data_IF_826556548197
#
_entry.id   IF_826556548197
#
_cell.length_a   1.000
_cell.length_b   1.000
_cell.length_c   1.000
_cell.angle_alpha   90.00
_cell.angle_beta   90.00
_cell.angle_gamma   90.00
#
_symmetry.space_group_name_H-M   'P 1'
#
loop_
_entity.id
_entity.type
_entity.pdbx_description
1 polymer ?
#
# COMPACT_ATOMS: atom_id res chain seq x y z
N UNK A 1 -3.22 17.73 -24.35
CA UNK A 1 -4.49 18.49 -22.94
C UNK A 1 -4.27 17.63 -21.63
N UNK A 2 -3.67 17.81 -20.43
CA UNK A 2 -3.04 17.25 -19.17
C UNK A 2 -4.60 16.99 -18.67
N UNK A 3 -5.28 16.07 -18.29
CA UNK A 3 -6.27 15.52 -17.46
C UNK A 3 -5.38 15.30 -16.27
N UNK A 4 -5.36 16.19 -15.20
CA UNK A 4 -4.56 16.01 -13.93
C UNK A 4 -5.70 14.91 -13.51
N UNK A 5 -5.25 13.40 -13.12
CA UNK A 5 -6.42 13.02 -12.58
C UNK A 5 -6.62 13.51 -11.28
N UNK A 6 -7.56 13.70 -11.21
CA UNK A 6 -8.17 14.14 -9.32
C UNK A 6 -8.16 12.65 -8.74
N UNK A 7 -7.54 12.73 -8.05
CA UNK A 7 -7.80 11.16 -7.15
C UNK A 7 -9.17 11.70 -6.38
N UNK A 8 -10.28 10.59 -6.53
CA UNK A 8 -11.65 10.96 -5.99
C UNK A 8 -11.39 11.04 -4.30
N UNK A 9 -12.39 12.18 -3.98
CA UNK A 9 -11.91 12.02 -2.37
C UNK A 9 -12.33 11.46 -1.51
N UNK A 10 -11.06 10.84 -0.50
CA UNK A 10 -10.55 9.84 -0.06
C UNK A 10 -11.91 9.50 1.26
N UNK A 11 -12.89 10.42 1.26
CA UNK A 11 -14.00 10.58 1.73
C UNK A 11 -15.30 9.54 1.66
N UNK A 12 -15.49 8.79 0.20
CA UNK A 12 -16.63 8.67 -0.30
C UNK A 12 -16.88 7.25 -1.08
N UNK A 13 -15.72 6.18 -0.26
CA UNK A 13 -15.96 4.67 0.10
C UNK A 13 -15.19 3.96 0.82
N UNK A 14 -14.34 4.96 1.85
CA UNK A 14 -13.28 4.35 2.31
C UNK A 14 -14.28 3.96 3.59
N UNK A 15 -14.92 3.46 3.80
CA UNK A 15 -15.74 2.50 5.29
C UNK A 15 -14.98 1.54 5.77
N UNK A 16 -13.41 1.97 5.65
CA UNK A 16 -12.74 0.71 6.36
C UNK A 16 -12.70 1.28 7.94
N UNK A 17 -13.14 -0.31 8.52
CA UNK A 17 -13.30 0.14 10.03
C UNK A 17 -11.77 -0.62 10.00
N UNK A 18 -10.90 0.17 9.37
CA UNK A 18 -9.53 -0.61 10.09
C UNK A 18 -9.19 0.40 10.88
N UNK A 19 -9.41 0.96 11.57
CA UNK A 19 -9.01 2.03 12.77
C UNK A 19 -9.35 1.58 14.39
N UNK A 20 -10.61 0.92 14.12
CA UNK A 20 -11.57 0.66 15.21
C UNK A 20 -11.27 -0.82 15.87
N UNK A 21 -11.06 -1.87 14.86
CA UNK A 21 -11.74 -2.86 15.73
C UNK A 21 -9.90 -3.91 15.94
N UNK A 22 -9.05 -3.33 16.25
CA UNK A 22 -8.10 -3.86 16.89
C UNK A 22 -8.05 -4.37 18.28
N UNK A 23 -9.34 -4.86 18.84
CA UNK A 23 -9.86 -5.15 19.95
C UNK A 23 -9.16 -6.88 20.09
N UNK A 24 -7.92 -6.72 20.03
CA UNK A 24 -7.40 -7.67 20.01
C UNK A 24 -6.66 -7.80 21.31
N UNK A 25 -6.67 -8.36 22.97
CA UNK A 25 -5.88 -8.36 23.72
C UNK A 25 -4.55 -7.67 24.13
N UNK A 26 -4.39 -6.80 24.80
CA UNK A 26 -3.01 -6.09 24.43
C UNK A 26 -3.37 -4.84 24.19
N UNK A 27 -3.38 -3.71 24.64
CA UNK A 27 -3.41 -2.37 24.13
C UNK A 27 -1.68 -2.15 23.55
N UNK A 28 -1.55 -2.73 23.14
CA UNK A 28 -0.36 -2.35 22.17
C UNK A 28 -0.72 -0.95 21.47
N UNK A 29 0.00 -0.17 22.06
CA UNK A 29 0.15 1.37 21.93
C UNK A 29 -0.06 1.51 20.03
N UNK A 30 -0.52 1.93 19.63
CA UNK A 30 -1.06 2.58 18.59
C UNK A 30 -0.03 3.59 18.34
N UNK A 31 1.32 3.21 17.17
CA UNK A 31 2.20 4.08 17.23
C UNK A 31 1.64 5.08 16.10
N UNK A 32 1.34 6.58 17.00
CA UNK A 32 0.47 7.66 15.73
C UNK A 32 1.22 7.62 14.72
N UNK A 33 2.24 7.21 14.35
CA UNK A 33 2.89 7.83 12.64
C UNK A 33 2.14 6.57 12.04
N UNK A 34 2.04 5.14 13.03
CA UNK A 34 1.11 4.14 11.64
C UNK A 34 0.18 4.71 11.28
N UNK A 35 -0.92 5.45 11.23
CA UNK A 35 -1.86 5.99 10.79
C UNK A 35 -1.47 7.12 9.48
N UNK A 36 -0.51 8.01 9.47
CA UNK A 36 0.20 8.67 8.57
C UNK A 36 0.78 7.60 7.27
N UNK A 37 1.57 7.23 7.89
CA UNK A 37 2.48 5.92 7.08
C UNK A 37 1.04 5.10 6.03
N UNK A 38 0.30 4.70 6.92
CA UNK A 38 -1.21 3.72 6.45
C UNK A 38 -1.66 4.89 5.21
N UNK A 39 -1.69 6.01 5.43
CA UNK A 39 -2.27 7.24 4.39
C UNK A 39 -1.17 7.40 2.80
N UNK A 40 0.40 7.59 3.36
CA UNK A 40 1.11 7.75 2.44
C UNK A 40 0.94 6.45 1.63
N UNK A 41 1.19 5.22 2.14
CA UNK A 41 1.32 3.61 1.45
C UNK A 41 0.10 3.75 0.60
N UNK A 42 -1.05 4.03 0.78
CA UNK A 42 -2.25 4.45 -0.09
C UNK A 42 -1.90 5.12 -0.74
N UNK A 43 -1.44 6.31 -0.74
CA UNK A 43 -1.62 7.19 -2.04
C UNK A 43 -0.31 6.99 -2.92
N UNK A 44 0.44 6.35 -2.27
CA UNK A 44 1.60 6.02 -3.04
C UNK A 44 1.29 4.97 -3.98
N UNK A 45 0.86 3.76 -3.51
CA UNK A 45 0.33 2.86 -3.97
C UNK A 45 -0.72 3.43 -5.69
N UNK A 46 -1.77 3.99 -4.98
CA UNK A 46 -2.52 4.45 -5.77
C UNK A 46 -1.95 5.64 -7.12
N UNK A 47 -0.58 6.55 -6.98
CA UNK A 47 -0.11 6.67 -7.61
C UNK A 47 0.98 6.60 -8.69
N UNK A 48 1.73 4.91 -7.94
CA UNK A 48 1.96 4.50 -9.17
C UNK A 48 2.05 3.37 -10.28
N UNK A 49 0.51 3.54 -9.59
CA UNK A 49 -0.28 2.12 -10.92
C UNK A 49 -1.29 3.24 -11.66
N UNK A 50 -1.25 2.34 -12.82
CA UNK A 50 -2.23 2.93 -13.71
C UNK A 50 -3.37 1.67 -13.74
N UNK A 51 -4.48 1.85 -15.01
CA UNK A 51 -5.11 1.02 -15.61
C UNK A 51 -4.47 -0.52 -15.87
N UNK A 52 -3.14 -0.38 -16.94
CA UNK A 52 -2.70 -1.74 -17.41
C UNK A 52 -2.06 -2.21 -17.07
N UNK A 53 -1.24 -1.31 -15.67
CA UNK A 53 0.16 -1.72 -14.92
C UNK A 53 -0.06 -1.26 -13.13
N UNK A 54 -0.17 -2.56 -12.01
CA UNK A 54 0.19 -1.97 -10.57
C UNK A 54 1.46 -2.29 -10.37
N UNK A 55 1.80 -1.06 -9.74
CA UNK A 55 3.18 -1.38 -8.48
C UNK A 55 2.69 -0.92 -6.66
N UNK A 56 2.67 -2.40 -6.31
CA UNK A 56 2.72 -2.02 -5.22
C UNK A 56 3.78 -1.02 -3.99
N UNK A 57 3.40 -0.52 -3.19
CA UNK A 57 4.55 0.24 -2.54
C UNK A 57 5.93 -0.35 -1.90
N UNK A 58 6.03 -1.92 -2.10
CA UNK A 58 7.05 -3.08 -2.09
C UNK A 58 7.56 -2.87 -3.22
N UNK A 59 7.16 -2.81 -4.47
CA UNK A 59 8.11 -3.03 -5.79
C UNK A 59 8.81 -1.84 -6.24
N UNK A 60 8.31 -0.49 -5.10
CA UNK A 60 9.34 0.69 -5.32
C UNK A 60 10.48 0.89 -4.74
N UNK A 61 10.80 -0.44 -3.66
CA UNK A 61 11.83 -0.11 -2.92
C UNK A 61 13.16 -0.34 -3.47
N UNK A 62 13.43 -0.78 -4.26
CA UNK A 62 14.62 -1.44 -4.88
C UNK A 62 14.70 -0.14 -6.06
N UNK A 63 14.45 0.45 -6.64
CA UNK A 63 14.32 1.03 -7.42
C UNK A 63 14.66 2.35 -7.25
N UNK A 64 13.80 2.98 -6.19
CA UNK A 64 13.93 4.08 -4.82
C UNK A 64 15.78 4.15 -3.98
N UNK A 65 16.60 3.52 -4.12
CA UNK A 65 17.81 3.46 -3.27
C UNK A 65 19.09 3.94 -4.42
N UNK A 66 20.16 4.32 -3.57
CA UNK A 66 21.04 5.27 -4.32
C UNK A 66 21.48 4.40 -5.27
N UNK A 67 21.72 5.49 -6.88
CA UNK A 67 22.03 4.87 -7.92
C UNK A 67 21.42 3.93 -8.70
N UNK A 68 19.94 4.14 -7.99
CA UNK A 68 18.56 3.51 -8.93
C UNK A 68 17.92 4.48 -9.53
N UNK A 69 17.11 3.91 -10.85
CA UNK A 69 15.85 5.38 -11.36
C UNK A 69 15.12 6.02 -10.80
N UNK A 70 14.82 5.56 -9.32
CA UNK A 70 13.67 6.61 -8.68
C UNK A 70 14.25 6.73 -7.47
N UNK A 71 15.27 6.84 -7.45
CA UNK A 71 16.49 7.64 -6.40
C UNK A 71 16.11 9.38 -6.09
N UNK A 72 15.46 9.46 -4.47
CA UNK A 72 15.34 10.81 -4.43
C UNK A 72 14.14 10.80 -4.55
N UNK A 73 12.76 10.23 -4.96
CA UNK A 73 11.35 9.96 -4.98
C UNK A 73 10.81 10.28 -4.02
N UNK A 74 11.22 9.47 -2.60
CA UNK A 74 10.56 10.08 -1.18
C UNK A 74 10.94 11.39 -0.86
N UNK A 75 11.66 12.39 -1.58
CA UNK A 75 11.87 13.31 -0.99
C UNK A 75 11.45 14.47 -2.41
N UNK A 76 10.62 14.14 -2.93
CA UNK A 76 10.10 15.05 -3.53
C UNK A 76 8.45 15.40 -3.71
N UNK A 77 7.95 14.39 -2.80
CA UNK A 77 6.66 14.60 -2.35
C UNK A 77 6.79 14.92 -0.85
N UNK A 78 5.98 16.48 -0.72
CA UNK A 78 5.75 17.41 0.20
C UNK A 78 4.57 16.42 1.08
N UNK A 79 5.22 16.08 2.63
CA UNK A 79 3.72 15.75 3.12
C UNK A 79 3.21 16.31 3.97
N UNK A 80 1.99 16.56 4.37
CA UNK A 80 0.90 17.34 4.91
C UNK A 80 0.55 16.10 6.60
N UNK A 81 1.39 16.37 7.68
CA UNK A 81 1.14 15.65 8.73
C UNK A 81 -0.09 16.07 9.33
N UNK A 82 -0.40 17.45 9.41
CA UNK A 82 -1.71 18.22 9.91
C UNK A 82 -3.20 17.73 9.32
N UNK A 83 -3.16 16.91 8.30
CA UNK A 83 -3.76 16.32 7.62
C UNK A 83 -4.32 15.38 8.31
N UNK A 84 -3.79 14.52 8.91
CA UNK A 84 -3.49 13.59 9.21
C UNK A 84 -4.20 13.24 10.48
N UNK A 85 -4.07 14.23 11.14
CA UNK A 85 -4.47 14.42 13.03
C UNK A 85 -5.15 15.16 13.22
N UNK A 86 -5.71 15.29 14.15
CA UNK A 86 -6.79 15.47 14.76
C UNK A 86 -7.57 15.31 16.47
N UNK A 87 -8.78 15.40 16.44
CA UNK A 87 -9.60 14.80 17.47
C UNK A 87 -9.70 13.03 17.25
N UNK A 88 -8.89 11.86 17.93
CA UNK A 88 -9.27 10.62 17.88
C UNK A 88 -10.37 10.03 17.80
N UNK A 89 -11.05 10.67 18.16
CA UNK A 89 -12.33 9.86 18.07
C UNK A 89 -13.41 9.92 17.30
N UNK A 90 -12.64 10.99 15.92
CA UNK A 90 -13.19 10.94 14.57
C UNK A 90 -12.85 10.02 13.40
N UNK A 91 -11.49 9.40 14.01
CA UNK A 91 -11.25 8.59 13.01
C UNK A 91 -11.41 7.59 12.63
N UNK A 92 -11.48 7.42 11.37
CA UNK A 92 -12.75 6.41 10.73
C UNK A 92 -14.29 6.58 10.51
N UNK A 93 -14.08 7.93 10.64
CA UNK A 93 -15.64 8.43 10.63
C UNK A 93 -15.79 9.29 9.33
N UNK A 94 -16.60 9.52 9.16
CA UNK A 94 -17.16 10.87 8.27
C UNK A 94 -16.24 12.55 8.43
N UNK A 95 -16.31 12.34 9.55
CA UNK A 95 -15.75 13.36 10.01
C UNK A 95 -13.64 13.36 10.38
N UNK A 96 -13.29 12.07 9.94
CA UNK A 96 -11.92 12.17 9.93
C UNK A 96 -11.25 13.07 9.54
N UNK A 97 -10.02 13.82 9.80
CA UNK A 97 -9.13 15.25 9.34
C UNK A 97 -8.49 14.61 7.77
N UNK A 98 -8.42 13.39 7.94
CA UNK A 98 -8.29 13.08 6.59
C UNK A 98 -9.12 12.91 5.21
N UNK A 99 -10.36 13.14 5.62
CA UNK A 99 -11.21 13.12 4.54
C UNK A 99 -11.57 14.32 3.65
N UNK A 100 -11.39 14.33 2.63
CA UNK A 100 -10.91 14.71 1.47
C UNK A 100 -9.65 15.85 1.58
N UNK A 101 -8.76 15.69 2.21
CA UNK A 101 -7.68 16.04 2.78
C UNK A 101 -6.52 14.96 1.33
N UNK A 102 -5.71 15.87 1.17
CA UNK A 102 -4.20 15.39 0.61
C UNK A 102 -3.01 14.87 1.87
N UNK A 103 -2.50 14.27 1.78
CA UNK A 103 -1.86 13.74 2.69
C UNK A 103 -0.38 14.21 1.98
N UNK A 104 0.02 13.62 0.95
CA UNK A 104 1.29 13.43 0.30
C UNK A 104 2.05 12.39 1.12
N UNK A 105 2.98 13.00 0.83
CA UNK A 105 4.15 11.82 1.16
C UNK A 105 4.12 10.43 0.02
N UNK A 106 5.68 9.84 -0.03
CA UNK A 106 5.90 8.71 -0.54
C UNK A 106 6.86 7.45 0.16
N UNK A 107 5.86 6.66 0.36
CA UNK A 107 6.73 5.18 1.19
C UNK A 107 6.86 4.29 0.06
N UNK A 108 7.84 3.69 0.49
CA UNK A 108 8.58 2.67 -0.92
C UNK A 108 8.79 1.00 -0.18
N UNK A 109 8.04 1.03 0.77
CA UNK A 109 8.23 -0.51 1.55
C UNK A 109 6.76 -0.73 1.74
N UNK A 110 6.53 -2.11 1.70
CA UNK A 110 5.23 -3.12 1.65
C UNK A 110 3.81 -2.82 2.71
N UNK A 111 2.49 -2.61 1.92
CA UNK A 111 1.64 -2.59 2.91
C UNK A 111 1.04 -1.37 1.75
N UNK A 112 1.26 -0.85 0.61
CA UNK A 112 0.16 -0.19 -0.05
C UNK A 112 0.23 -0.74 -1.37
N UNK A 113 -1.48 -0.75 -1.61
CA UNK A 113 -1.84 -1.16 -2.54
C UNK A 113 -2.88 -0.85 -3.63
N UNK A 114 -3.31 -0.88 -4.68
CA UNK A 114 -4.16 -0.05 -5.55
C UNK A 114 -5.43 -0.70 -4.89
N UNK A 115 -6.40 -0.49 -5.57
CA UNK A 115 -7.70 -0.97 -5.42
C UNK A 115 -8.00 -0.96 -7.03
N UNK A 116 -8.71 -1.86 -7.54
CA UNK A 116 -9.50 -2.16 -8.70
C UNK A 116 -10.80 -2.76 -8.52
N UNK A 117 -11.69 -2.19 -9.17
CA UNK A 117 -12.97 -2.79 -9.74
C UNK A 117 -13.06 -4.16 -10.54
N UNK A 118 -14.30 -4.86 -9.78
CA UNK A 118 -13.89 -6.23 -11.09
C UNK A 118 -14.17 -5.62 -12.37
N UNK A 119 -14.24 -4.39 -12.65
CA UNK A 119 -13.88 -4.28 -14.24
C UNK A 119 -12.72 -3.82 -14.81
N UNK A 120 -11.41 -3.71 -13.38
CA UNK A 120 -10.22 -3.41 -13.61
C UNK A 120 -9.77 -1.87 -13.95
N UNK A 121 -11.05 -0.96 -13.31
CA UNK A 121 -10.75 0.46 -13.32
C UNK A 121 -9.86 0.70 -11.61
N UNK A 122 -9.16 1.32 -11.79
CA UNK A 122 -8.36 1.79 -10.34
C UNK A 122 -9.82 2.90 -9.80
N UNK A 123 -9.69 2.46 -8.24
CA UNK A 123 -10.74 3.37 -7.67
C UNK A 123 -10.21 4.22 -6.49
N UNK A 124 -8.17 3.49 -6.32
CA UNK A 124 -7.97 4.55 -5.17
C UNK A 124 -6.31 3.22 -4.58
N UNK A 125 -6.20 3.57 -3.30
CA UNK A 125 -5.42 2.80 -2.97
C UNK A 125 -5.68 2.04 -1.50
N UNK A 126 -5.06 1.25 -1.46
CA UNK A 126 -5.16 1.13 0.24
C UNK A 126 -3.68 0.81 0.98
N UNK A 127 -3.52 1.30 1.98
CA UNK A 127 -2.49 0.92 2.86
C UNK A 127 -2.44 0.56 4.39
N UNK A 128 -1.83 -0.30 4.77
CA UNK A 128 -1.63 -0.75 6.00
C UNK A 128 -0.20 -0.35 6.76
N UNK A 129 -0.25 -0.22 8.04
CA UNK A 129 1.10 0.29 8.31
C UNK A 129 1.04 -0.11 10.13
N UNK A 130 1.64 -1.02 10.56
CA UNK A 130 1.94 -1.15 11.98
C UNK A 130 2.32 -2.55 12.72
N UNK A 131 3.30 -2.68 11.43
CA UNK A 131 4.28 -4.10 11.93
C UNK A 131 4.97 -4.13 10.92
N UNK A 132 6.22 -5.05 10.65
CA UNK A 132 7.20 -4.90 9.51
C UNK A 132 6.23 -5.17 8.46
N UNK A 133 6.67 -4.42 7.02
CA UNK A 133 6.70 -3.76 5.77
C UNK A 133 6.23 -5.29 4.87
N UNK A 134 6.78 -6.69 5.53
CA UNK A 134 6.65 -7.94 4.84
C UNK A 134 4.75 -8.11 5.51
N UNK A 135 4.37 -7.97 6.60
CA UNK A 135 3.67 -8.19 7.69
C UNK A 135 2.16 -7.36 6.93
N UNK A 136 2.44 -5.82 6.83
CA UNK A 136 1.66 -4.97 6.20
C UNK A 136 1.51 -5.39 4.93
N UNK A 137 2.03 -5.90 4.27
CA UNK A 137 1.59 -6.64 2.67
C UNK A 137 1.04 -7.59 2.46
N UNK A 138 1.41 -8.19 3.81
CA UNK A 138 0.02 -9.53 4.03
C UNK A 138 -1.15 -9.36 3.96
N UNK A 139 -1.03 -8.47 4.98
CA UNK A 139 -2.69 -8.21 5.48
C UNK A 139 -3.56 -6.93 4.48
N UNK A 140 -2.50 -6.06 3.74
CA UNK A 140 -3.35 -5.20 2.67
C UNK A 140 -3.60 -6.34 1.50
N UNK A 141 -2.51 -7.15 1.72
CA UNK A 141 -3.13 -8.03 -0.26
C UNK A 141 -4.69 -8.71 0.31
N UNK A 142 -4.56 -9.41 1.97
CA UNK A 142 -5.70 -10.30 2.02
C UNK A 142 -7.05 -9.24 2.38
N UNK A 143 -7.00 -7.73 2.39
CA UNK A 143 -7.76 -7.26 3.06
C UNK A 143 -8.44 -6.92 1.54
N UNK A 144 -7.62 -6.62 0.72
CA UNK A 144 -7.75 -6.23 -0.90
C UNK A 144 -8.78 -7.35 -1.64
N UNK A 145 -8.14 -8.52 -1.27
CA UNK A 145 -8.52 -9.84 -1.90
C UNK A 145 -10.50 -9.77 -1.16
N UNK A 146 -10.70 -10.01 0.20
CA UNK A 146 -11.94 -10.20 1.21
C UNK A 146 -13.15 -8.31 0.51
N UNK A 147 -12.06 -7.59 0.28
CA UNK A 147 -12.90 -6.20 -0.33
C UNK A 147 -13.23 -6.36 -2.01
N UNK A 148 -13.23 -7.55 -2.47
CA UNK A 148 -13.00 -8.00 -4.35
C UNK A 148 -12.65 -6.58 -4.86
N UNK A 149 -11.40 -5.96 -4.03
CA UNK A 149 -11.05 -4.90 -5.21
C UNK A 149 -9.72 -5.12 -5.64
N UNK A 150 -9.72 -6.34 -6.12
CA UNK A 150 -8.79 -7.27 -6.51
C UNK A 150 -8.46 -7.59 -8.17
N UNK A 151 -8.91 -6.84 -8.83
CA UNK A 151 -8.96 -7.01 -10.32
C UNK A 151 -7.40 -6.38 -11.04
N UNK A 152 -6.50 -6.79 -10.48
CA UNK A 152 -5.33 -6.04 -10.88
C UNK A 152 -4.91 -6.68 -12.32
N UNK A 153 -4.68 -5.53 -12.47
CA UNK A 153 -3.94 -5.57 -14.32
C UNK A 153 -2.64 -6.65 -14.07
N UNK A 154 -1.40 -6.23 -15.24
CA UNK A 154 -0.38 -6.57 -15.00
C UNK A 154 0.20 -6.32 -13.88
N UNK A 155 1.93 -6.69 -13.68
CA UNK A 155 2.62 -6.30 -12.61
C UNK A 155 3.95 -6.95 -12.54
N UNK A 156 4.80 -6.33 -11.89
CA UNK A 156 6.49 -6.90 -12.13
C UNK A 156 6.28 -8.32 -11.67
N UNK A 157 5.75 -8.68 -10.64
CA UNK A 157 5.79 -10.08 -9.88
C UNK A 157 6.24 -11.06 -10.79
N UNK A 158 6.49 -12.22 -10.82
CA UNK A 158 6.57 -13.77 -11.58
C UNK A 158 5.67 -13.97 -11.67
N UNK A 159 3.89 -13.71 -10.80
CA UNK A 159 2.65 -13.96 -11.03
C UNK A 159 1.93 -12.72 -11.71
N UNK A 160 2.67 -12.13 -12.59
CA UNK A 160 2.32 -11.00 -13.40
C UNK A 160 1.48 -10.03 -12.70
N UNK A 161 1.48 -10.08 -10.96
CA UNK A 161 0.79 -9.07 -10.63
C UNK A 161 1.61 -7.75 -9.74
N UNK A 162 1.04 -7.24 -8.45
CA UNK A 162 1.74 -6.40 -7.71
C UNK A 162 1.97 -6.73 -6.55
N UNK A 163 2.81 -8.37 -6.03
CA UNK A 163 2.64 -9.12 -5.07
C UNK A 163 4.35 -8.14 -5.06
N UNK A 164 4.84 -8.53 -3.68
CA UNK A 164 5.98 -8.16 -3.05
C UNK A 164 7.42 -9.05 -3.64
N UNK A 165 8.01 -9.03 -4.13
CA UNK A 165 9.74 -9.56 -4.80
C UNK A 165 10.44 -9.54 -3.79
N UNK A 166 10.74 -10.88 -3.78
CA UNK A 166 12.00 -11.07 -2.16
C UNK A 166 13.48 -11.47 -2.68
N UNK A 167 13.79 -10.52 -3.94
CA UNK A 167 14.84 -10.94 -4.81
C UNK A 167 16.47 -10.51 -4.53
N UNK A 168 16.28 -9.64 -3.83
CA UNK A 168 17.60 -8.77 -3.71
C UNK A 168 18.41 -9.71 -2.79
N UNK A 169 19.58 -9.55 -3.27
CA UNK A 169 21.02 -10.20 -3.18
C UNK A 169 22.20 -9.47 -3.23
N UNK A 170 23.17 -9.53 -2.34
CA UNK A 170 23.86 -8.57 -2.00
C UNK A 170 23.83 -7.16 -2.64
N UNK A 171 22.79 -6.40 -2.52
CA UNK A 171 22.18 -5.35 -2.93
C UNK A 171 21.87 -5.00 -4.36
N UNK A 172 21.65 -6.37 -4.75
CA UNK A 172 21.13 -5.87 -6.24
C UNK A 172 19.43 -7.10 -6.19
N UNK A 173 19.08 -6.57 -7.09
CA UNK A 173 17.36 -7.08 -7.59
C UNK A 173 17.84 -7.37 -9.07
N UNK A 174 17.14 -8.36 -9.13
CA UNK A 174 17.58 -9.27 -11.25
C UNK A 174 16.26 -8.72 -12.18
N UNK A 175 14.74 -8.53 -10.73
CA UNK A 175 14.07 -8.13 -11.55
C UNK A 175 13.75 -6.68 -11.43
N UNK A 176 14.78 -5.43 -10.89
CA UNK A 176 14.56 -4.50 -10.74
C UNK A 176 13.60 -3.65 -9.53
N UNK A 177 12.97 -4.71 -9.07
CA UNK A 177 11.25 -4.41 -8.21
C UNK A 177 11.67 -5.23 -6.84
N UNK A 178 12.76 -5.29 -6.66
CA UNK A 178 12.96 -6.17 -5.17
C UNK A 178 12.44 -5.32 -3.60
N UNK A 179 12.07 -6.01 -2.57
CA UNK A 179 11.96 -5.78 -1.78
C UNK A 179 12.99 -6.29 -0.90
N UNK A 180 13.53 -5.86 0.25
CA UNK A 180 14.40 -6.80 0.98
C UNK A 180 13.86 -7.50 2.19
N UNK A 181 14.46 -8.75 2.43
CA UNK A 181 13.44 -8.88 3.74
C UNK A 181 13.58 -8.74 4.90
N UNK A 182 11.81 -8.76 5.91
CA UNK A 182 11.99 -8.36 6.93
C UNK A 182 12.63 -9.23 8.14
N UNK A 183 13.37 -8.65 9.06
CA UNK A 183 13.88 -8.82 10.07
C UNK A 183 12.84 -8.94 11.39
N UNK A 184 13.14 -9.93 12.66
CA UNK A 184 11.84 -9.71 13.08
C UNK A 184 10.42 -9.98 12.99
N UNK A 185 9.57 -10.14 13.87
CA UNK A 185 8.11 -10.77 13.97
C UNK A 185 7.96 -12.08 13.33
N UNK A 186 6.84 -12.25 13.17
CA UNK A 186 6.15 -13.30 12.53
C UNK A 186 6.81 -13.66 10.88
N UNK A 187 7.45 -15.09 10.90
CA UNK A 187 7.64 -14.74 9.37
C UNK A 187 6.64 -14.90 8.17
N UNK A 188 6.85 -13.57 7.30
CA UNK A 188 5.61 -13.07 6.73
C UNK A 188 6.02 -13.94 5.37
N UNK A 189 7.54 -14.28 4.74
CA UNK A 189 8.23 -14.48 4.04
C UNK A 189 7.29 -15.49 3.16
N UNK A 190 7.50 -16.76 3.81
CA UNK A 190 6.73 -18.01 3.22
C UNK A 190 5.48 -18.03 2.62
N UNK A 191 4.92 -16.61 3.67
CA UNK A 191 3.69 -15.95 3.14
C UNK A 191 3.24 -15.36 2.02
N UNK A 192 4.00 -14.47 1.97
CA UNK A 192 4.24 -13.62 0.64
C UNK A 192 4.40 -14.67 -0.62
N UNK A 193 5.19 -15.27 -0.52
CA UNK A 193 5.36 -16.19 -1.99
C UNK A 193 4.65 -17.19 -2.35
N UNK A 194 3.45 -17.28 -1.41
CA UNK A 194 1.97 -18.27 -1.36
C UNK A 194 0.75 -17.01 -1.83
N UNK A 195 1.14 -16.29 -1.32
CA UNK A 195 -0.57 -14.78 -2.16
C UNK A 195 -1.11 -14.69 -2.99
N UNK A 196 -0.09 -14.83 -4.22
CA UNK A 196 -0.87 -15.04 -5.11
C UNK A 196 -1.58 -16.24 -5.91
N UNK A 197 -1.39 -17.29 -5.24
CA UNK A 197 -2.22 -18.81 -5.52
C UNK A 197 -3.50 -18.95 -4.16
N UNK A 198 -2.87 -18.68 -3.48
CA UNK A 198 -3.96 -18.73 -2.08
C UNK A 198 -4.91 -17.57 -2.40
N UNK A 199 -4.71 -16.53 -2.56
CA UNK A 199 -5.85 -15.13 -2.78
C UNK A 199 -5.84 -14.48 -3.92
N UNK A 200 -5.64 -15.32 -5.61
CA UNK A 200 -5.45 -14.80 -6.76
C UNK A 200 -6.58 -13.39 -7.08
N UNK A 201 -5.33 -12.63 -7.93
CA UNK A 201 -5.81 -11.43 -8.07
C UNK A 201 -6.13 -11.30 -9.63
N UNK A 202 -6.64 -10.29 -10.57
CA UNK A 202 -7.03 -9.92 -11.93
C UNK A 202 -8.60 -10.35 -12.03
N UNK A 203 -9.33 -10.10 -13.20
CA UNK A 203 -10.61 -9.68 -13.59
C UNK A 203 -10.90 -11.48 -13.50
N UNK A 204 -12.10 -11.30 -12.23
CA UNK A 204 -12.93 -12.49 -12.26
C UNK A 204 -13.97 -12.61 -13.27
N UNK A 205 -13.74 -13.74 -14.07
CA UNK A 205 -14.92 -14.62 -15.00
C UNK A 205 -16.17 -14.15 -14.53
#
# INVERSE_FOLDING_TARGET
>A
MNRALQCPPWGSRSRTPATSQFSGSNRSQQWPSSRLIAAEKANTANSVSGPDYALSTANIYFASQPGQSLYGLVTLAPLNPNAAFGDPTTFGTDNDPMVGKAIGGIVVFGGGLALYSGKGQILGGLGVSGDTSCTDHVIAWKLRHELKLDAVPMGPSPEHNDNMILDIRNGVSPSGFGHPTCKGGQPAEPIIRTLSRRFPTGPKS
#
